data_IF_680360322259
#
_entry.id   IF_680360322259
#
_cell.length_a   1.000
_cell.length_b   1.000
_cell.length_c   1.000
_cell.angle_alpha   90.00
_cell.angle_beta   90.00
_cell.angle_gamma   90.00
#
_symmetry.space_group_name_H-M   'P 1'
#
loop_
_entity.id
_entity.type
_entity.pdbx_description
1 polymer ?
#
# COMPACT_ATOMS: atom_id res chain seq x y z
N UNK A 1 1.60 -4.23 -12.95
CA UNK A 1 2.19 -5.39 -12.35
C UNK A 1 0.99 -5.47 -11.24
N UNK A 2 0.78 -6.95 -11.50
CA UNK A 2 -0.08 -7.29 -10.29
C UNK A 2 0.38 -7.92 -9.20
N UNK A 3 0.44 -6.67 -7.94
CA UNK A 3 1.28 -7.61 -6.66
C UNK A 3 0.40 -8.24 -5.79
N UNK A 4 -0.07 -8.99 -4.99
CA UNK A 4 -0.40 -9.86 -4.28
C UNK A 4 -0.04 -9.69 -2.85
N UNK A 5 -0.89 -9.57 -1.91
CA UNK A 5 -0.51 -9.34 -0.60
C UNK A 5 -0.17 -10.67 -0.01
N UNK A 6 0.20 -10.60 1.53
CA UNK A 6 -0.13 -12.39 2.30
C UNK A 6 -1.03 -12.71 2.14
N UNK A 7 -2.54 -11.89 1.93
CA UNK A 7 -4.04 -13.19 2.00
C UNK A 7 -3.49 -13.49 0.12
N UNK A 8 -2.80 -13.24 -0.32
CA UNK A 8 -3.08 -14.02 -1.96
C UNK A 8 -3.93 -13.27 -2.78
N UNK A 9 -4.53 -12.41 -2.35
CA UNK A 9 -5.44 -11.21 -3.05
C UNK A 9 -4.44 -10.07 -3.64
N UNK A 10 -5.38 -9.76 -4.44
CA UNK A 10 -4.56 -8.39 -5.51
C UNK A 10 -4.47 -7.40 -4.55
N UNK A 11 -2.89 -6.62 -4.14
CA UNK A 11 -2.80 -5.50 -3.74
C UNK A 11 -3.82 -4.18 -4.35
N UNK A 12 -4.41 -3.24 -3.60
CA UNK A 12 -4.96 -2.14 -4.02
C UNK A 12 -3.96 -0.96 -4.29
N UNK A 13 -4.33 0.19 -5.03
CA UNK A 13 -3.30 1.29 -5.03
C UNK A 13 -4.12 2.20 -3.91
N UNK A 14 -3.85 2.81 -3.03
CA UNK A 14 -4.09 3.85 -2.98
C UNK A 14 -3.67 5.15 -2.83
N UNK A 15 -3.77 6.57 -2.42
CA UNK A 15 -3.26 7.44 -2.00
C UNK A 15 -3.13 7.93 -0.80
N UNK A 16 -2.55 8.76 0.15
CA UNK A 16 -1.52 8.93 1.16
C UNK A 16 -2.13 10.22 0.97
N UNK A 17 -2.98 10.64 2.40
CA UNK A 17 -3.04 11.93 2.12
C UNK A 17 -3.22 12.42 3.63
N UNK A 18 -1.85 11.87 4.43
CA UNK A 18 -1.34 12.39 5.62
C UNK A 18 -0.52 12.94 5.12
N UNK A 19 -0.15 14.23 6.20
CA UNK A 19 0.77 15.54 6.59
C UNK A 19 2.18 14.83 6.12
N UNK A 20 2.53 14.20 6.61
CA UNK A 20 4.09 13.50 6.28
C UNK A 20 4.49 12.94 5.10
N UNK A 21 3.11 12.26 3.72
CA UNK A 21 3.55 11.53 2.85
C UNK A 21 2.40 11.79 1.76
N UNK A 22 1.67 12.95 1.95
CA UNK A 22 0.48 14.02 1.07
C UNK A 22 0.97 13.27 -0.35
N UNK A 23 -0.44 13.14 -0.99
CA UNK A 23 -0.48 12.60 -2.51
C UNK A 23 0.28 11.33 -2.96
N UNK A 24 1.20 10.35 -2.68
CA UNK A 24 2.03 9.92 -2.54
C UNK A 24 1.48 8.33 -2.68
N UNK A 25 1.47 7.39 -3.32
CA UNK A 25 0.62 6.04 -3.77
C UNK A 25 1.13 4.80 -3.10
N UNK A 26 0.72 3.93 -2.69
CA UNK A 26 0.80 2.86 -2.05
C UNK A 26 0.18 2.01 -2.74
N UNK A 27 0.35 0.48 -2.49
CA UNK A 27 -0.26 -0.79 -2.23
C UNK A 27 -0.35 -0.94 -0.99
N UNK A 28 -1.75 -1.79 -0.51
CA UNK A 28 -2.06 -2.14 0.40
C UNK A 28 -3.26 -3.50 0.39
N UNK A 29 -3.31 -4.02 1.26
CA UNK A 29 -4.25 -5.12 1.81
C UNK A 29 -5.54 -4.52 1.07
N UNK A 30 -6.41 -5.77 0.60
CA UNK A 30 -7.59 -5.04 0.35
C UNK A 30 -8.31 -5.04 1.69
N UNK A 31 -8.16 -6.36 2.26
CA UNK A 31 -8.38 -6.18 3.43
C UNK A 31 -8.51 -5.50 5.02
N UNK A 32 -7.87 -4.43 4.58
CA UNK A 32 -7.25 -3.54 6.06
C UNK A 32 -8.45 -3.22 6.87
N UNK A 33 -9.42 -3.06 6.49
CA UNK A 33 -10.11 -2.64 7.18
C UNK A 33 -10.87 -3.56 8.28
N UNK A 34 -10.54 -4.98 7.83
CA UNK A 34 -10.79 -6.23 8.59
C UNK A 34 -9.67 -6.82 9.54
N UNK A 35 -9.66 -6.41 10.85
CA UNK A 35 -8.50 -6.94 11.50
C UNK A 35 -8.44 -8.67 12.09
N UNK A 36 -9.30 -9.36 11.18
CA UNK A 36 -9.47 -10.88 11.48
C UNK A 36 -8.61 -11.03 9.79
N UNK A 37 -8.83 -10.39 9.00
CA UNK A 37 -8.32 -11.29 7.30
C UNK A 37 -7.19 -10.42 6.87
N UNK A 38 -6.86 -9.21 7.44
CA UNK A 38 -6.03 -8.32 7.10
C UNK A 38 -4.24 -8.56 7.48
N UNK A 39 -3.80 -9.21 6.45
CA UNK A 39 -1.99 -9.58 6.84
C UNK A 39 -1.20 -8.22 6.72
N UNK A 40 -1.62 -6.74 6.60
CA UNK A 40 -0.78 -5.86 6.95
C UNK A 40 0.10 -5.32 6.10
N UNK A 41 -0.03 -5.84 4.55
CA UNK A 41 0.57 -6.07 3.72
C UNK A 41 0.51 -3.89 3.36
N UNK A 42 1.75 -3.62 2.89
CA UNK A 42 2.09 -2.38 2.82
C UNK A 42 3.53 -1.63 1.43
N UNK A 43 3.38 -1.10 0.74
CA UNK A 43 4.50 -0.83 -0.66
C UNK A 43 4.22 0.16 -0.94
N UNK A 44 5.33 1.06 -1.18
CA UNK A 44 5.14 2.78 -1.70
C UNK A 44 5.08 2.10 -3.42
N UNK A 45 4.10 2.55 -4.30
CA UNK A 45 4.51 2.33 -5.71
C UNK A 45 5.97 3.44 -6.22
N UNK A 46 5.72 5.03 -5.62
CA UNK A 46 7.28 5.63 -6.29
C UNK A 46 8.07 4.87 -5.47
N UNK A 47 9.59 4.86 -6.45
CA UNK A 47 10.78 4.86 -5.54
C UNK A 47 10.99 5.48 -4.75
N UNK A 48 11.53 5.59 -3.69
CA UNK A 48 12.08 6.87 -2.81
C UNK A 48 12.53 7.73 -3.85
N UNK A 49 12.34 9.37 -3.69
CA UNK A 49 12.88 10.69 -4.48
C UNK A 49 14.08 9.71 -4.16
N UNK A 50 15.30 9.91 -5.25
CA UNK A 50 17.04 9.71 -4.93
C UNK A 50 16.99 11.02 -4.04
N UNK A 51 17.84 10.48 -3.21
CA UNK A 51 18.17 11.49 -2.19
C UNK A 51 18.99 12.48 -2.49
N UNK A 52 18.97 13.63 -2.41
CA UNK A 52 20.14 14.59 -3.71
C UNK A 52 20.90 15.19 -2.00
#
# INVERSE_FOLDING_TARGET
MNILCGCGELARMRTSWTENNPARRFLGCPNFMDPTSNCNFFQWVDAPLPNH
#
